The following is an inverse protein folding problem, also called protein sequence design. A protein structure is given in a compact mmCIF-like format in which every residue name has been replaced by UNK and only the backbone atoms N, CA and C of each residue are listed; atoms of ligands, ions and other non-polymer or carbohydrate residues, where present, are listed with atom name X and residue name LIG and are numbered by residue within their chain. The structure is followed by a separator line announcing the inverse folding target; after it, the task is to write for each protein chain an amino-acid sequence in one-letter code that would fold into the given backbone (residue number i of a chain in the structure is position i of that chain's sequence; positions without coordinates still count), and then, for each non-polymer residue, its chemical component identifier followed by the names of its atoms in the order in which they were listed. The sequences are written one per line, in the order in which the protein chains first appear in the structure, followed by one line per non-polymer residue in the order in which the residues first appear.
data_IF_240318307934
#
_entry.id   IF_240318307934
#
_cell.length_a   1.000
_cell.length_b   1.000
_cell.length_c   1.000
_cell.angle_alpha   90.00
_cell.angle_beta   90.00
_cell.angle_gamma   90.00
#
_symmetry.space_group_name_H-M   'P 1'
#
loop_
_entity.id
_entity.type
_entity.pdbx_description
1 polymer ?
#
# COMPACT_ATOMS: atom_id res chain seq x y z
N UNK A 1 2.88 57.34 21.04
CA UNK A 1 4.15 56.83 21.63
C UNK A 1 4.88 55.84 21.58
N UNK A 2 5.32 55.66 20.87
CA UNK A 2 7.41 54.85 20.07
C UNK A 2 6.54 53.55 20.10
N UNK A 3 7.15 53.26 18.85
CA UNK A 3 7.36 52.56 17.92
C UNK A 3 8.47 51.80 18.47
N UNK A 4 9.04 50.43 18.68
CA UNK A 4 10.71 49.98 18.42
C UNK A 4 10.39 48.86 17.57
N UNK A 5 10.92 48.86 16.19
CA UNK A 5 11.77 48.36 15.48
C UNK A 5 12.83 47.34 15.96
N UNK A 6 13.79 46.65 15.25
CA UNK A 6 14.41 45.50 15.66
C UNK A 6 13.96 44.28 16.06
N UNK A 7 14.09 43.11 15.45
CA UNK A 7 15.30 42.54 14.53
C UNK A 7 14.51 41.59 13.77
N UNK A 8 15.15 41.73 12.51
CA UNK A 8 15.58 41.21 11.33
C UNK A 8 16.88 40.70 11.78
N UNK A 9 17.13 39.45 11.89
CA UNK A 9 17.99 38.57 11.63
C UNK A 9 18.04 37.40 11.03
N UNK A 10 18.37 37.43 9.36
CA UNK A 10 18.82 36.38 8.90
C UNK A 10 19.61 35.57 9.25
N UNK A 11 19.25 34.32 9.49
CA UNK A 11 20.01 32.94 9.32
C UNK A 11 20.02 32.55 8.18
N UNK A 12 20.53 32.68 7.53
CA UNK A 12 21.45 31.70 6.48
C UNK A 12 22.64 31.04 7.12
N UNK A 13 21.85 29.66 6.89
CA UNK A 13 22.58 28.56 7.00
C UNK A 13 23.01 27.69 5.64
N UNK A 14 23.83 27.99 4.84
CA UNK A 14 24.46 27.66 4.13
C UNK A 14 24.79 26.07 4.44
N UNK A 15 24.03 25.66 4.09
CA UNK A 15 25.01 23.85 4.58
C UNK A 15 25.44 23.30 3.41
N UNK A 16 26.45 23.44 3.04
CA UNK A 16 27.57 22.73 2.06
C UNK A 16 27.16 21.41 2.06
N UNK A 17 26.99 20.76 0.91
CA UNK A 17 26.91 19.34 0.90
C UNK A 17 28.40 18.87 0.67
N UNK A 18 29.10 18.00 1.49
CA UNK A 18 30.34 17.46 0.93
C UNK A 18 30.24 16.55 -0.15
N UNK A 19 30.58 16.54 -1.07
CA UNK A 19 31.08 15.74 -2.12
C UNK A 19 31.97 14.59 -1.62
N UNK A 20 31.11 13.37 -1.76
CA UNK A 20 32.08 12.52 -1.27
C UNK A 20 31.99 11.51 -2.88
N UNK A 21 33.81 11.61 -3.43
CA UNK A 21 34.33 11.48 -4.36
C UNK A 21 34.00 9.78 -4.78
N UNK A 22 33.55 9.61 -5.96
CA UNK A 22 33.46 7.99 -6.68
C UNK A 22 34.53 7.34 -6.63
N UNK A 23 34.45 6.02 -5.81
CA UNK A 23 35.68 5.07 -5.43
C UNK A 23 35.09 3.70 -6.31
N UNK A 24 35.47 4.05 -7.35
CA UNK A 24 34.84 2.63 -8.42
C UNK A 24 36.13 1.62 -8.25
N UNK A 25 35.91 0.35 -7.68
CA UNK A 25 36.47 -0.17 -7.49
C UNK A 25 36.08 -1.57 -8.13
N UNK A 26 36.99 -1.71 -8.83
CA UNK A 26 36.80 -3.20 -9.48
C UNK A 26 37.61 -4.33 -9.39
N UNK A 27 37.12 -5.30 -8.91
CA UNK A 27 37.57 -6.54 -9.23
C UNK A 27 36.55 -7.08 -9.87
N UNK A 28 36.41 -7.35 -11.33
CA UNK A 28 36.73 -9.43 -11.79
C UNK A 28 37.24 -9.83 -10.78
N UNK A 29 36.27 -10.76 -10.41
CA UNK A 29 36.65 -12.74 -11.52
C UNK A 29 35.47 -13.62 -11.08
N UNK A 30 35.57 -13.60 -12.45
CA UNK A 30 34.79 -14.38 -12.57
C UNK A 30 35.39 -15.80 -12.67
N UNK A 31 34.83 -16.57 -11.41
CA UNK A 31 34.96 -18.19 -11.65
C UNK A 31 33.66 -18.91 -11.63
N UNK A 32 34.06 -19.45 -13.11
CA UNK A 32 33.44 -20.64 -14.06
C UNK A 32 34.07 -21.63 -12.41
N UNK A 33 33.05 -22.54 -12.17
CA UNK A 33 32.92 -23.43 -11.73
C UNK A 33 31.52 -24.55 -12.09
N UNK A 34 31.30 -25.31 -12.85
CA UNK A 34 30.79 -26.01 -13.38
C UNK A 34 29.76 -27.38 -12.18
N UNK A 35 28.91 -27.29 -13.08
CA UNK A 35 28.02 -28.71 -12.95
C UNK A 35 27.95 -29.41 -11.59
N UNK A 36 26.77 -29.72 -11.06
CA UNK A 36 26.67 -30.69 -10.30
C UNK A 36 24.88 -30.41 -10.14
N UNK A 37 24.36 -31.17 -11.19
CA UNK A 37 22.78 -31.36 -10.98
C UNK A 37 22.83 -32.55 -9.77
N UNK A 38 22.27 -31.96 -8.75
CA UNK A 38 21.37 -32.74 -7.59
C UNK A 38 19.70 -32.04 -7.54
N UNK A 39 19.43 -33.59 -8.11
CA UNK A 39 17.97 -33.62 -8.49
C UNK A 39 17.43 -34.07 -6.77
N UNK A 40 17.07 -32.75 -6.26
CA UNK A 40 16.39 -32.88 -4.86
C UNK A 40 14.75 -32.89 -5.44
N UNK A 41 14.35 -34.57 -4.68
CA UNK A 41 12.86 -34.81 -4.90
C UNK A 41 12.16 -34.04 -3.45
N UNK A 42 11.93 -33.09 -3.40
CA UNK A 42 10.84 -32.38 -2.46
C UNK A 42 10.75 -31.01 -2.64
N UNK A 43 9.66 -31.17 -3.52
CA UNK A 43 8.59 -30.26 -3.87
C UNK A 43 7.65 -30.41 -2.78
N UNK A 44 8.27 -29.53 -1.96
CA UNK A 44 7.42 -29.17 -0.63
C UNK A 44 6.29 -27.83 -1.76
N UNK A 45 5.06 -28.31 -1.63
CA UNK A 45 4.23 -27.30 -2.35
C UNK A 45 3.77 -26.30 -1.61
N UNK A 46 5.04 -24.88 -1.86
CA UNK A 46 4.81 -23.67 -1.01
C UNK A 46 3.56 -23.48 -1.82
N UNK A 47 2.79 -23.29 -0.72
CA UNK A 47 0.86 -22.63 -1.07
C UNK A 47 1.09 -21.63 -1.41
N UNK A 48 1.24 -21.21 -2.88
CA UNK A 48 1.10 -19.87 -3.35
C UNK A 48 -0.47 -19.45 -2.39
N UNK A 49 0.11 -18.57 -1.65
CA UNK A 49 -0.99 -17.92 -0.36
C UNK A 49 -1.55 -16.69 -1.70
N UNK A 50 -2.57 -17.01 -2.04
CA UNK A 50 -3.10 -15.84 -2.97
C UNK A 50 -2.39 -14.88 -2.71
N UNK A 51 -2.24 -13.96 -4.05
CA UNK A 51 -1.76 -12.41 -4.21
C UNK A 51 -2.87 -11.53 -4.46
N UNK A 52 -3.86 -12.48 -3.90
CA UNK A 52 -5.09 -11.52 -5.13
C UNK A 52 -6.20 -11.86 -3.54
N UNK A 53 -6.41 -10.22 -3.50
CA UNK A 53 -7.60 -10.36 -2.64
C UNK A 53 -8.91 -9.77 -3.74
N UNK A 54 -9.84 -10.60 -3.35
CA UNK A 54 -11.59 -10.33 -3.89
C UNK A 54 -12.32 -9.56 -2.67
N UNK A 55 -12.81 -8.49 -3.56
CA UNK A 55 -13.48 -7.37 -3.11
C UNK A 55 -14.99 -7.34 -3.73
N UNK A 56 -16.12 -7.79 -2.77
CA UNK A 56 -17.50 -7.77 -3.28
C UNK A 56 -18.12 -6.62 -2.44
N UNK A 57 -18.79 -5.93 -3.11
CA UNK A 57 -19.55 -4.79 -3.07
C UNK A 57 -20.79 -4.65 -3.62
N UNK A 58 -21.88 -5.16 -2.74
CA UNK A 58 -23.29 -4.95 -3.69
C UNK A 58 -23.39 -6.37 -4.35
N UNK A 59 -23.67 -6.01 -5.86
CA UNK A 59 -23.78 -7.57 -6.21
C UNK A 59 -22.10 -7.65 -7.53
N UNK A 60 -21.48 -6.13 -7.16
CA UNK A 60 -20.39 -6.62 -8.07
C UNK A 60 -18.80 -7.52 -7.45
N UNK A 61 -18.40 -7.52 -7.94
CA UNK A 61 -17.17 -7.96 -7.52
C UNK A 61 -15.62 -7.82 -8.34
N UNK A 62 -14.73 -7.24 -7.42
CA UNK A 62 -13.53 -6.68 -8.26
C UNK A 62 -12.05 -8.01 -7.18
N UNK A 63 -11.21 -7.58 -8.08
CA UNK A 63 -9.93 -8.49 -7.74
C UNK A 63 -8.93 -7.30 -7.82
N UNK A 64 -8.03 -7.78 -6.73
CA UNK A 64 -6.97 -6.67 -6.61
C UNK A 64 -5.44 -7.73 -6.17
N UNK A 65 -4.40 -7.07 -6.97
CA UNK A 65 -3.45 -7.56 -6.37
C UNK A 65 -2.92 -7.17 -5.53
N UNK A 66 -2.16 -7.86 -4.46
CA UNK A 66 -1.73 -6.93 -2.88
C UNK A 66 -0.32 -6.95 -3.36
N UNK A 67 0.30 -5.94 -2.59
CA UNK A 67 1.52 -5.06 -2.34
C UNK A 67 2.38 -6.33 -1.45
N UNK A 68 3.67 -6.47 -1.91
CA UNK A 68 4.84 -7.37 -0.91
C UNK A 68 5.19 -6.11 0.18
N UNK A 69 4.24 -6.22 1.41
CA UNK A 69 4.77 -5.53 2.71
C UNK A 69 4.31 -5.72 3.86
N UNK A 70 4.99 -6.02 4.86
CA UNK A 70 4.03 -6.35 6.15
C UNK A 70 2.81 -6.27 6.81
N UNK A 71 2.16 -5.18 6.54
CA UNK A 71 1.06 -5.07 6.50
C UNK A 71 0.02 -5.78 6.12
N UNK A 72 0.28 -5.93 4.35
CA UNK A 72 -0.19 -7.36 3.51
C UNK A 72 -0.34 -8.07 4.19
N UNK A 73 0.52 -8.81 4.75
CA UNK A 73 1.19 -10.05 5.87
C UNK A 73 -0.28 -10.32 6.44
N UNK A 74 0.14 -8.94 7.53
CA UNK A 74 -1.05 -9.05 8.98
C UNK A 74 -2.38 -8.91 8.19
N UNK A 75 -2.73 -8.30 7.27
CA UNK A 75 -4.41 -8.36 6.67
C UNK A 75 -4.01 -9.97 6.13
N UNK A 76 -3.59 -10.88 5.29
CA UNK A 76 -3.34 -11.96 5.03
C UNK A 76 -4.25 -13.21 6.07
N UNK A 77 -2.88 -13.06 7.28
CA UNK A 77 -3.40 -13.08 8.40
C UNK A 77 -4.77 -13.28 9.12
N UNK A 78 -5.15 -11.92 9.23
CA UNK A 78 -6.40 -11.55 9.57
C UNK A 78 -7.32 -12.05 8.55
N UNK A 79 -7.15 -12.43 7.29
CA UNK A 79 -8.36 -13.17 6.16
C UNK A 79 -8.11 -14.43 6.30
N UNK A 80 -7.64 -15.10 7.05
CA UNK A 80 -7.36 -16.69 6.97
C UNK A 80 -8.21 -16.99 8.01
N UNK A 81 -9.00 -16.06 8.83
CA UNK A 81 -10.17 -16.54 9.91
C UNK A 81 -11.56 -16.25 9.15
N UNK A 82 -11.25 -16.00 7.95
CA UNK A 82 -12.60 -15.62 7.26
C UNK A 82 -12.41 -14.20 6.23
N UNK A 83 -13.47 -14.25 5.07
CA UNK A 83 -13.87 -12.78 5.12
C UNK A 83 -14.05 -11.75 5.89
N UNK A 84 -13.67 -10.77 5.51
CA UNK A 84 -14.12 -9.42 6.13
C UNK A 84 -15.08 -8.41 5.62
N UNK A 85 -15.94 -8.29 6.51
CA UNK A 85 -17.19 -7.34 5.95
C UNK A 85 -16.68 -6.03 6.64
N UNK A 86 -16.95 -4.62 6.38
CA UNK A 86 -16.96 -3.79 6.66
C UNK A 86 -17.56 -2.81 5.91
N UNK A 87 -18.14 -1.62 7.48
CA UNK A 87 -18.83 -0.97 6.77
C UNK A 87 -18.02 0.25 6.44
N UNK A 88 -17.73 1.36 5.37
CA UNK A 88 -17.27 1.85 4.92
C UNK A 88 -17.70 3.08 4.80
N UNK A 89 -17.57 3.97 5.33
CA UNK A 89 -17.89 5.53 5.34
C UNK A 89 -16.76 6.46 4.31
N UNK A 90 -17.84 7.51 3.92
CA UNK A 90 -16.69 8.29 2.70
C UNK A 90 -16.56 9.37 2.80
N UNK A 91 -14.80 9.30 2.82
CA UNK A 91 -14.49 10.30 3.18
C UNK A 91 -13.86 11.83 1.89
N UNK A 92 -14.29 13.02 2.28
CA UNK A 92 -13.69 13.56 1.40
C UNK A 92 -14.03 13.81 -0.44
N UNK A 93 -14.91 12.74 -0.42
CA UNK A 93 -15.81 12.78 -1.73
C UNK A 93 -14.31 11.95 -2.79
N UNK A 94 -13.63 11.57 -2.28
CA UNK A 94 -12.44 10.65 -2.98
C UNK A 94 -11.94 9.14 -2.25
N UNK A 95 -12.69 8.65 -1.54
CA UNK A 95 -12.53 7.48 -0.89
C UNK A 95 -13.07 6.75 0.21
N UNK A 96 -13.23 5.61 0.39
CA UNK A 96 -14.16 4.95 1.34
C UNK A 96 -13.32 4.29 2.64
N UNK A 97 -13.70 4.49 3.80
CA UNK A 97 -12.35 3.65 4.64
C UNK A 97 -13.78 3.23 5.79
N UNK A 98 -12.77 2.01 6.50
CA UNK A 98 -13.28 1.82 7.94
C UNK A 98 -12.66 1.30 8.64
N UNK A 99 -12.83 1.57 9.97
CA UNK A 99 -11.84 1.05 10.86
C UNK A 99 -11.59 -0.72 10.72
N UNK A 100 -10.60 -1.17 10.82
CA UNK A 100 -10.02 -2.76 10.55
C UNK A 100 -10.91 -3.60 12.27
N UNK A 101 -10.80 -2.48 13.74
CA UNK A 101 -10.61 -2.84 14.72
C UNK A 101 -9.29 -3.49 15.38
N UNK A 102 -8.23 -3.69 14.66
CA UNK A 102 -6.55 -4.39 14.80
C UNK A 102 -5.98 -3.35 14.57
N UNK A 103 -4.89 -3.63 14.81
CA UNK A 103 -3.87 -2.11 14.44
C UNK A 103 -2.68 -3.62 13.86
N UNK A 104 -2.02 -2.96 12.50
CA UNK A 104 -1.75 -3.57 11.30
C UNK A 104 -0.13 -2.81 11.50
N UNK A 105 0.83 -3.46 10.83
CA UNK A 105 1.58 -2.75 10.97
C UNK A 105 1.93 -1.99 9.92
N UNK A 106 2.80 -0.34 9.84
CA UNK A 106 2.62 0.19 9.09
C UNK A 106 3.86 0.51 7.95
N UNK A 107 3.68 0.68 6.26
CA UNK A 107 4.65 0.84 5.88
C UNK A 107 4.42 1.95 4.59
N UNK A 108 4.51 3.24 5.27
CA UNK A 108 3.92 4.64 4.95
C UNK A 108 5.29 4.95 3.98
N UNK A 109 4.53 5.13 2.83
CA UNK A 109 5.58 6.32 1.86
C UNK A 109 4.74 7.12 1.01
N UNK A 110 5.17 7.98 0.70
CA UNK A 110 4.81 8.75 -0.15
C UNK A 110 4.52 8.53 -1.41
N UNK A 111 3.10 8.77 -1.84
CA UNK A 111 2.20 8.41 -2.99
C UNK A 111 1.24 9.41 -3.56
N UNK A 112 0.95 8.80 -4.72
CA UNK A 112 0.08 9.30 -5.61
C UNK A 112 -1.12 8.27 -5.18
N UNK A 113 -2.22 8.38 -4.75
CA UNK A 113 -3.24 7.62 -4.70
C UNK A 113 -4.27 7.77 -6.21
N UNK A 114 -4.70 6.80 -6.73
CA UNK A 114 -5.81 6.78 -8.23
C UNK A 114 -6.92 6.00 -7.70
N UNK A 115 -8.19 5.91 -8.56
CA UNK A 115 -9.23 5.17 -8.71
C UNK A 115 -8.12 3.21 -8.22
N UNK A 116 -9.26 3.09 -7.75
CA UNK A 116 -8.90 1.69 -6.91
C UNK A 116 -7.26 1.57 -6.47
N UNK A 117 -6.78 2.45 -5.63
CA UNK A 117 -5.68 1.77 -4.89
C UNK A 117 -6.40 1.61 -3.70
N UNK A 118 -5.81 0.36 -3.04
CA UNK A 118 -6.39 -0.21 -1.58
C UNK A 118 -5.17 0.34 -0.64
N UNK A 119 -5.65 1.24 0.10
CA UNK A 119 -4.52 1.75 1.03
C UNK A 119 -4.85 1.02 2.83
N UNK A 120 -3.68 0.97 3.88
CA UNK A 120 -3.82 1.62 4.92
C UNK A 120 -3.63 2.58 5.35
N UNK A 121 -4.52 3.16 6.59
CA UNK A 121 -3.95 4.78 7.07
C UNK A 121 -3.92 4.66 8.60
N UNK A 122 -3.16 4.71 9.02
CA UNK A 122 -2.63 5.09 10.52
C UNK A 122 -2.94 3.74 11.36
N UNK A 123 -2.74 2.89 10.26
CA UNK A 123 -2.62 1.20 10.77
C UNK A 123 -3.47 0.51 11.15
N UNK A 124 -4.80 1.27 10.99
CA UNK A 124 -6.13 0.54 11.98
C UNK A 124 -7.39 0.79 10.44
N UNK A 125 -7.54 1.82 9.74
CA UNK A 125 -8.49 2.02 8.25
C UNK A 125 -8.01 1.78 7.38
N UNK A 126 -8.74 0.84 6.82
CA UNK A 126 -8.92 0.08 5.17
C UNK A 126 -8.89 1.25 4.42
N UNK A 127 -8.80 1.58 3.53
CA UNK A 127 -9.38 2.13 2.50
C UNK A 127 -9.74 2.08 1.16
N UNK A 128 -10.52 2.12 0.41
CA UNK A 128 -10.56 2.30 -0.89
C UNK A 128 -10.32 3.54 -2.00
N UNK A 129 -9.11 3.86 -2.68
CA UNK A 129 -9.66 5.28 -3.49
C UNK A 129 -10.61 4.95 -4.71
N UNK A 130 -11.90 6.07 -5.04
CA UNK A 130 -12.25 6.34 -6.36
C UNK A 130 -11.74 7.31 -6.71
N UNK A 131 -11.16 8.31 -6.35
CA UNK A 131 -10.33 9.84 -6.95
C UNK A 131 -9.27 9.84 -6.85
N UNK A 132 -8.39 11.12 -6.85
CA UNK A 132 -6.79 11.24 -6.59
C UNK A 132 -6.47 11.53 -5.08
N UNK A 133 -5.64 11.32 -4.59
CA UNK A 133 -4.64 11.68 -3.86
C UNK A 133 -3.39 11.78 -3.36
N UNK A 134 -2.51 13.03 -3.01
CA UNK A 134 -1.51 12.62 -2.44
C UNK A 134 -0.99 12.73 -0.78
N UNK A 135 -0.82 11.76 -0.02
CA UNK A 135 -0.55 12.12 1.07
C UNK A 135 0.77 10.47 1.42
N UNK A 136 1.39 10.83 2.71
CA UNK A 136 2.02 9.52 2.93
C UNK A 136 1.12 8.48 3.33
N UNK A 137 1.00 6.93 3.27
CA UNK A 137 0.07 6.16 3.11
C UNK A 137 1.01 4.58 3.32
N UNK A 138 0.46 3.55 3.51
CA UNK A 138 0.81 2.15 3.09
C UNK A 138 -0.19 1.31 2.41
N UNK A 139 0.77 1.25 1.04
CA UNK A 139 0.08 0.64 -0.03
C UNK A 139 -0.40 -1.10 0.30
N UNK A 140 -1.31 -1.33 0.19
CA UNK A 140 -2.35 -2.57 0.39
C UNK A 140 -2.28 -3.24 -0.91
N UNK A 141 -2.73 -2.94 -1.83
CA UNK A 141 -2.99 -3.35 -3.40
C UNK A 141 -3.96 -2.22 -3.81
N UNK A 142 -4.05 -3.10 -5.59
CA UNK A 142 -4.46 -2.22 -6.47
C UNK A 142 -5.71 -3.18 -7.32
N UNK A 143 -6.68 -2.41 -7.35
CA UNK A 143 -7.94 -3.22 -8.23
C UNK A 143 -7.19 -3.64 -9.78
N UNK A 144 -7.56 -4.66 -10.11
CA UNK A 144 -7.24 -5.03 -11.64
C UNK A 144 -8.40 -4.75 -12.66
N UNK A 145 -8.21 -4.13 -13.70
CA UNK A 145 -8.70 -4.66 -14.67
C UNK A 145 -10.17 -3.26 -14.56
N UNK A 146 -9.51 -2.51 -14.22
CA UNK A 146 -10.46 -1.29 -13.54
C UNK A 146 -11.10 -0.56 -14.46
N UNK A 147 -12.29 -0.62 -14.52
CA UNK A 147 -13.43 0.87 -14.58
C UNK A 147 -13.92 1.45 -13.52
N UNK A 148 -13.28 2.52 -13.49
CA UNK A 148 -13.56 3.69 -12.55
C UNK A 148 -14.74 4.03 -12.36
N UNK A 149 -15.39 4.33 -13.65
CA UNK A 149 -16.95 5.13 -13.18
C UNK A 149 -17.39 3.97 -12.83
N UNK A 150 -17.41 2.31 -12.94
CA UNK A 150 -18.40 1.47 -12.45
C UNK A 150 -18.08 1.32 -11.04
N UNK A 151 -16.49 1.72 -10.43
CA UNK A 151 -15.82 1.42 -9.48
C UNK A 151 -16.59 2.42 -8.32
N UNK A 152 -16.81 3.85 -8.31
CA UNK A 152 -17.50 4.87 -8.29
C UNK A 152 -19.02 4.67 -7.87
N UNK A 153 -19.57 4.42 -8.93
CA UNK A 153 -20.89 4.25 -9.25
C UNK A 153 -21.15 2.91 -8.35
N UNK A 154 -20.26 1.74 -8.23
CA UNK A 154 -20.80 1.02 -7.07
C UNK A 154 -20.71 1.29 -5.46
N UNK A 155 -19.03 2.08 -5.06
CA UNK A 155 -19.06 2.96 -3.91
C UNK A 155 -19.99 3.63 -3.60
N UNK A 156 -20.73 3.89 -4.61
CA UNK A 156 -22.10 5.27 -4.45
C UNK A 156 -21.67 6.27 -3.11
N UNK A 157 -22.43 7.51 -3.08
CA UNK A 157 -22.33 8.29 -2.08
C UNK A 157 -22.92 8.05 -0.84
N UNK A 158 -22.19 8.22 0.44
CA UNK A 158 -22.02 7.30 1.56
C UNK A 158 -21.97 6.52 2.31
N UNK A 159 -22.22 5.44 2.93
CA UNK A 159 -21.68 3.93 3.57
C UNK A 159 -22.23 2.85 2.75
N UNK A 160 -21.04 2.41 2.54
CA UNK A 160 -21.43 1.32 1.92
C UNK A 160 -20.64 0.09 2.52
N UNK A 161 -21.05 -1.41 2.54
CA UNK A 161 -20.58 -2.70 2.63
C UNK A 161 -19.94 -2.99 2.01
N UNK A 162 -18.92 -4.07 2.30
CA UNK A 162 -17.58 -3.85 1.70
C UNK A 162 -16.82 -5.44 1.97
N UNK A 163 -17.01 -6.59 1.37
CA UNK A 163 -16.20 -7.91 1.91
C UNK A 163 -15.19 -7.96 1.28
N UNK A 164 -14.28 -8.34 2.32
CA UNK A 164 -12.62 -8.75 1.55
C UNK A 164 -12.70 -10.07 2.19
N UNK A 165 -11.90 -10.99 1.13
CA UNK A 165 -11.36 -12.28 1.55
C UNK A 165 -9.95 -12.95 0.34
N UNK A 166 -9.66 -13.45 0.83
CA UNK A 166 -8.28 -14.19 -0.14
C UNK A 166 -8.95 -14.96 -0.91
N UNK A 167 -8.43 -14.40 -2.51
CA UNK A 167 -8.83 -15.42 -3.52
C UNK A 167 -7.92 -16.70 -3.57
N UNK A 168 -8.90 -17.65 -3.63
CA UNK A 168 -8.06 -18.75 -3.61
C UNK A 168 -8.13 -19.60 -4.85
#
# INVERSE_FOLDING_TARGET
TEISEEDEQQIQNEAELPKKEEQVSETEEALLSEDKEETVPGISQVSQTSDMLKIEIGQETFTATLANNSSVDALKELLKDGPLTLKMSDYAGMEKGADLGVTLPQNNQQMNTTAGDIILYQGRTLVIYYDTNSWSLTPIGKINDLDEALLKETLGSGDVTVTFSLQS
#
